data_IF_622607422234
#
_entry.id   IF_622607422234
#
_cell.length_a   1.000
_cell.length_b   1.000
_cell.length_c   1.000
_cell.angle_alpha   90.00
_cell.angle_beta   90.00
_cell.angle_gamma   90.00
#
_symmetry.space_group_name_H-M   'P 1'
#
loop_
_entity.id
_entity.type
_entity.pdbx_description
1 polymer ?
#
# COMPACT_ATOMS: atom_id res chain seq x y z
N UNK A 1 -6.84 -18.74 3.27
CA UNK A 1 -6.94 -17.98 2.25
C UNK A 1 -6.87 -18.01 0.96
N UNK A 2 -6.93 -17.57 -0.43
CA UNK A 2 -6.49 -18.27 -1.88
C UNK A 2 -6.24 -16.56 -2.38
N UNK A 3 -5.36 -16.16 -3.25
CA UNK A 3 -5.21 -15.19 -4.16
C UNK A 3 -6.26 -15.18 -5.08
N UNK A 4 -7.08 -13.92 -5.02
CA UNK A 4 -8.28 -13.92 -6.63
C UNK A 4 -7.04 -12.50 -6.80
N UNK A 5 -6.25 -12.52 -7.74
CA UNK A 5 -5.52 -11.00 -8.51
C UNK A 5 -6.39 -10.43 -9.11
N UNK A 6 -6.32 -9.03 -8.48
CA UNK A 6 -7.34 -8.27 -9.09
C UNK A 6 -5.99 -7.05 -9.89
N UNK A 7 -6.40 -6.30 -10.81
CA UNK A 7 -5.75 -5.29 -11.13
C UNK A 7 -6.14 -4.17 -9.97
N UNK A 8 -4.88 -3.56 -9.66
CA UNK A 8 -4.58 -2.39 -9.07
C UNK A 8 -5.56 -0.92 -9.29
N UNK A 9 -6.30 -0.90 -8.68
CA UNK A 9 -7.02 0.46 -8.79
C UNK A 9 -6.32 1.48 -9.07
N UNK A 10 -6.26 2.72 -10.35
CA UNK A 10 -5.77 3.63 -10.10
C UNK A 10 -6.21 4.43 -9.23
N UNK A 11 -4.71 5.39 -8.55
CA UNK A 11 -5.02 6.09 -7.37
C UNK A 11 -5.73 7.51 -7.91
N UNK A 12 -7.21 8.07 -7.51
CA UNK A 12 -8.24 8.65 -7.81
C UNK A 12 -6.47 10.37 -8.17
N UNK A 13 -7.18 10.87 -8.93
CA UNK A 13 -6.53 12.07 -9.03
C UNK A 13 -6.45 13.41 -8.19
N UNK A 14 -7.77 13.24 -7.79
CA UNK A 14 -7.59 14.04 -6.79
C UNK A 14 -6.37 14.06 -5.22
N UNK A 15 -6.55 12.48 -5.16
CA UNK A 15 -5.99 12.01 -4.38
C UNK A 15 -4.29 12.36 -4.44
N UNK A 16 -4.08 11.72 -5.90
CA UNK A 16 -2.34 12.16 -6.22
C UNK A 16 -1.94 13.43 -6.21
N UNK A 17 -2.66 14.36 -6.65
CA UNK A 17 -2.85 16.39 -6.36
C UNK A 17 -2.30 16.27 -4.67
N UNK A 18 -3.54 16.07 -3.92
CA UNK A 18 -3.09 16.07 -2.93
C UNK A 18 -1.83 15.93 -1.94
N UNK A 19 -1.46 14.46 -2.73
CA UNK A 19 -0.35 13.63 -2.19
C UNK A 19 1.06 14.66 -2.60
N UNK A 20 1.14 15.12 -3.96
CA UNK A 20 2.04 15.85 -4.66
C UNK A 20 2.22 17.40 -3.53
N UNK A 21 0.93 17.93 -3.42
CA UNK A 21 1.36 19.26 -2.39
C UNK A 21 1.31 18.66 -1.07
N UNK A 22 1.20 17.33 -0.32
CA UNK A 22 1.59 17.64 0.74
C UNK A 22 3.22 16.98 1.29
N UNK A 23 3.83 16.44 0.52
CA UNK A 23 4.92 15.86 0.25
C UNK A 23 5.62 16.46 -1.02
N UNK A 24 7.71 16.72 -0.52
CA UNK A 24 8.48 16.82 -1.28
C UNK A 24 8.30 16.07 -2.40
N UNK A 25 8.75 16.39 -3.58
CA UNK A 25 9.18 15.31 -4.62
C UNK A 25 10.08 14.15 -4.34
N UNK A 26 10.86 14.70 -3.61
CA UNK A 26 12.18 13.31 -3.40
C UNK A 26 11.46 12.73 -2.10
N UNK A 27 10.45 12.48 -2.10
CA UNK A 27 9.96 11.79 -0.82
C UNK A 27 9.09 10.49 -1.13
N UNK A 28 10.17 9.31 -0.20
CA UNK A 28 9.93 7.77 0.07
C UNK A 28 8.43 7.59 -0.56
N UNK A 29 7.31 8.84 -0.13
CA UNK A 29 6.20 8.29 -0.29
C UNK A 29 5.76 8.26 -1.82
N UNK A 30 6.37 9.29 -2.19
CA UNK A 30 5.71 9.90 -3.90
C UNK A 30 6.12 8.63 -4.39
N UNK A 31 7.87 8.77 -4.33
CA UNK A 31 8.61 7.71 -4.77
C UNK A 31 7.61 5.79 -4.84
N UNK A 32 7.15 5.45 -3.82
CA UNK A 32 6.60 4.20 -3.65
C UNK A 32 5.21 4.09 -4.26
N UNK A 33 4.57 5.57 -4.28
CA UNK A 33 3.20 5.96 -5.12
C UNK A 33 3.22 5.60 -6.42
N UNK A 34 4.20 6.38 -6.72
CA UNK A 34 4.49 6.93 -8.79
C UNK A 34 5.55 5.90 -9.35
N UNK A 35 6.25 5.31 -8.84
CA UNK A 35 7.10 4.17 -9.27
C UNK A 35 6.93 2.84 -8.85
N UNK A 36 6.75 2.48 -7.58
CA UNK A 36 6.64 1.25 -7.24
C UNK A 36 5.56 0.67 -7.59
N UNK A 37 4.01 1.40 -7.09
CA UNK A 37 3.20 0.69 -7.05
C UNK A 37 2.80 0.20 -8.11
N UNK A 38 2.98 0.44 -9.35
CA UNK A 38 2.65 0.25 -10.97
C UNK A 38 3.82 -1.03 -11.09
N UNK A 39 4.58 -1.22 -10.61
CA UNK A 39 5.46 -2.30 -10.68
C UNK A 39 5.54 -4.15 -10.21
N UNK A 40 4.90 -3.44 -8.81
CA UNK A 40 4.50 -4.88 -7.99
C UNK A 40 2.90 -5.13 -8.37
N UNK A 41 2.99 -6.30 -8.85
CA UNK A 41 1.47 -7.16 -9.34
C UNK A 41 1.16 -8.39 -8.17
N UNK A 42 0.03 -8.73 -8.06
CA UNK A 42 -0.88 -9.76 -7.14
C UNK A 42 0.40 -10.90 -7.47
N UNK A 43 -0.28 -11.18 -8.68
CA UNK A 43 0.18 -12.53 -9.72
C UNK A 43 1.91 -12.47 -8.99
N UNK A 44 2.62 -11.29 -9.27
CA UNK A 44 4.15 -12.15 -8.29
C UNK A 44 4.35 -13.06 -7.28
N UNK A 45 3.03 -12.97 -6.60
CA UNK A 45 2.81 -13.88 -4.93
C UNK A 45 2.10 -14.68 -5.16
N UNK A 46 1.43 -15.71 -6.52
CA UNK A 46 0.28 -16.69 -6.44
C UNK A 46 0.61 -17.67 -5.90
N UNK A 47 2.41 -18.10 -6.14
CA UNK A 47 3.22 -19.20 -5.20
C UNK A 47 2.99 -19.35 -3.75
N UNK A 48 2.56 -18.76 -3.37
CA UNK A 48 2.69 -18.28 -2.19
C UNK A 48 1.11 -18.69 -1.23
N UNK A 49 0.14 -18.65 -2.02
CA UNK A 49 -0.99 -18.92 -1.87
C UNK A 49 -1.60 -20.09 -2.11
N UNK A 50 -2.39 -20.67 -1.38
CA UNK A 50 -3.06 -22.05 -1.77
C UNK A 50 -4.31 -21.62 -2.80
N UNK A 51 -4.55 -22.89 -3.27
CA UNK A 51 -5.22 -22.58 -5.13
C UNK A 51 -6.77 -22.34 -4.63
N UNK A 52 -7.60 -22.88 -3.11
CA UNK A 52 -8.97 -22.76 -2.80
C UNK A 52 -8.56 -22.26 -1.54
N UNK A 53 -9.71 -21.25 -1.08
CA UNK A 53 -9.97 -20.89 0.17
C UNK A 53 -10.90 -19.63 0.15
N UNK A 54 -11.28 -18.81 1.17
CA UNK A 54 -11.69 -17.37 1.08
C UNK A 54 -10.49 -16.68 0.70
N UNK A 55 -11.12 -15.19 -0.16
CA UNK A 55 -10.19 -14.47 -0.84
C UNK A 55 -9.60 -13.68 0.25
N UNK A 56 -8.01 -13.72 0.00
CA UNK A 56 -7.00 -12.90 0.65
C UNK A 56 -7.28 -11.22 0.32
N UNK A 57 -6.16 -10.47 0.77
CA UNK A 57 -5.77 -8.91 0.48
C UNK A 57 -4.80 -9.03 -0.34
N UNK A 58 -4.56 -8.23 -1.11
CA UNK A 58 -3.66 -7.80 -2.43
C UNK A 58 -2.11 -8.17 -1.12
N UNK A 59 -1.61 -9.02 -1.46
CA UNK A 59 -0.21 -9.13 -1.24
C UNK A 59 1.35 -8.05 -1.24
N UNK A 60 0.30 -7.63 -2.56
CA UNK A 60 1.19 -6.32 -2.79
C UNK A 60 1.31 -5.03 -1.85
N UNK A 61 -0.17 -4.87 -1.51
CA UNK A 61 -0.69 -3.52 -0.85
C UNK A 61 -0.19 -3.77 0.62
N UNK A 62 -0.33 -5.52 1.37
CA UNK A 62 0.40 -5.51 2.39
C UNK A 62 2.06 -5.37 2.73
N UNK A 63 2.74 -5.47 1.51
CA UNK A 63 3.97 -5.70 1.82
C UNK A 63 4.36 -3.76 1.61
N UNK A 64 3.35 -2.94 0.87
CA UNK A 64 3.51 -1.41 1.34
C UNK A 64 3.33 -1.38 2.50
N UNK A 65 2.32 -0.91 2.87
CA UNK A 65 2.07 -0.91 4.18
C UNK A 65 2.86 -1.41 5.53
N UNK A 66 3.23 -3.01 5.28
CA UNK A 66 4.34 -3.29 6.20
C UNK A 66 5.90 -2.16 5.80
N UNK A 67 6.44 -2.23 4.74
CA UNK A 67 7.30 -1.39 4.60
C UNK A 67 7.21 -0.16 5.23
N UNK A 68 5.62 0.67 4.75
CA UNK A 68 5.64 2.07 5.58
C UNK A 68 5.69 2.10 7.25
N UNK A 69 5.36 1.14 7.75
CA UNK A 69 5.21 0.86 9.30
C UNK A 69 6.70 0.87 9.53
N UNK A 70 7.54 -0.08 8.91
CA UNK A 70 9.02 -0.03 9.08
C UNK A 70 9.49 1.20 8.95
N UNK A 71 9.20 1.79 7.82
CA UNK A 71 9.93 3.56 7.80
C UNK A 71 9.50 4.52 9.11
N UNK A 72 8.79 4.19 9.37
CA UNK A 72 8.38 5.22 10.18
C UNK A 72 8.32 4.71 11.65
N UNK A 73 8.90 3.50 12.11
CA UNK A 73 9.07 2.89 13.14
C UNK A 73 7.79 2.56 13.93
N UNK A 74 6.43 2.46 12.85
CA UNK A 74 5.21 2.37 14.01
C UNK A 74 4.93 1.21 13.85
N UNK A 75 4.47 0.32 14.91
CA UNK A 75 3.96 -0.70 14.86
C UNK A 75 2.48 -0.49 14.34
N UNK A 76 1.33 -1.46 13.88
CA UNK A 76 0.32 -1.24 12.90
C UNK A 76 -0.92 -0.35 14.08
N UNK A 77 -0.59 -0.52 15.47
CA UNK A 77 -1.31 0.08 16.35
C UNK A 77 -0.90 1.54 16.97
N UNK A 78 0.30 1.58 16.60
CA UNK A 78 0.57 2.71 16.36
C UNK A 78 0.03 4.04 14.90
N UNK A 79 0.62 2.78 14.22
CA UNK A 79 0.08 3.91 12.63
C UNK A 79 -1.27 4.23 12.68
N UNK A 80 -2.28 3.26 13.22
CA UNK A 80 -4.03 3.50 13.29
C UNK A 80 -4.17 4.71 14.33
N UNK A 81 -2.78 5.00 15.94
CA UNK A 81 -3.05 5.83 16.28
C UNK A 81 -2.80 7.23 15.51
N UNK A 82 -1.70 7.23 15.36
CA UNK A 82 -1.29 8.47 14.22
C UNK A 82 -2.02 9.08 13.04
N UNK A 83 -2.98 7.95 12.63
CA UNK A 83 -3.81 8.41 11.22
C UNK A 83 -4.91 9.47 12.36
N UNK A 84 -5.24 8.45 13.39
CA UNK A 84 -6.57 8.89 14.39
C UNK A 84 -6.40 11.07 14.68
N UNK A 85 -5.15 11.24 14.69
CA UNK A 85 -4.92 12.56 14.89
C UNK A 85 -4.28 13.59 14.12
N UNK A 86 -4.41 13.00 12.57
CA UNK A 86 -4.23 13.31 11.26
C UNK A 86 -5.15 14.12 10.76
N UNK A 87 -6.40 14.08 10.97
CA UNK A 87 -7.17 14.66 10.37
C UNK A 87 -7.91 15.52 11.02
N UNK A 88 -7.39 15.75 11.69
CA UNK A 88 -7.61 17.67 12.83
C UNK A 88 -7.34 18.71 11.45
#
# INVERSE_FOLDING_TARGET
MCLKPQALHPIPAATAALVHDLFPEDSVYQFVGDVLFDQFHDEDFIDLYPKDGQPSISPVLLSFVTIFQSLEDLSDRKTVYSLRFRFD
#
